data_IF_907603116533
#
_entry.id   IF_907603116533
#
_cell.length_a   1.000
_cell.length_b   1.000
_cell.length_c   1.000
_cell.angle_alpha   90.00
_cell.angle_beta   90.00
_cell.angle_gamma   90.00
#
_symmetry.space_group_name_H-M   'P 1'
#
loop_
_entity.id
_entity.type
_entity.pdbx_description
1 polymer ?
#
# COMPACT_ATOMS: atom_id res chain seq x y z
N UNK A 1 -0.49 25.01 -3.50
CA UNK A 1 -1.02 23.90 -4.86
C UNK A 1 0.02 24.95 -5.72
N UNK A 2 0.82 24.37 -6.85
CA UNK A 2 1.30 25.15 -8.11
C UNK A 2 2.82 25.25 -7.23
N UNK A 3 3.17 24.05 -7.97
CA UNK A 3 5.00 23.92 -7.42
C UNK A 3 5.40 22.24 -8.02
N UNK A 4 4.76 21.48 -8.83
CA UNK A 4 4.84 20.33 -9.06
C UNK A 4 4.30 19.84 -10.55
N UNK A 5 3.54 20.97 -11.07
CA UNK A 5 3.48 20.74 -13.00
C UNK A 5 4.39 21.45 -13.41
N UNK A 6 5.80 21.15 -13.75
CA UNK A 6 6.26 21.09 -15.63
C UNK A 6 6.89 19.16 -15.68
N UNK A 7 6.48 18.77 -16.48
CA UNK A 7 7.38 17.57 -16.72
C UNK A 7 6.33 16.06 -16.37
N UNK A 8 5.04 15.68 -16.35
CA UNK A 8 5.38 14.99 -16.92
C UNK A 8 6.06 14.14 -18.12
N UNK A 9 6.51 13.26 -18.58
CA UNK A 9 7.25 12.53 -19.48
C UNK A 9 6.22 12.30 -20.33
N UNK A 10 5.83 13.04 -20.87
CA UNK A 10 4.40 12.14 -22.33
C UNK A 10 5.33 11.43 -23.05
N UNK A 11 4.33 10.48 -22.94
CA UNK A 11 4.71 9.59 -24.24
C UNK A 11 5.14 10.27 -25.37
N UNK A 12 5.94 10.61 -25.89
CA UNK A 12 6.66 11.15 -26.97
C UNK A 12 6.65 9.82 -28.39
N UNK A 13 5.83 8.79 -28.01
CA UNK A 13 5.73 8.61 -29.81
C UNK A 13 5.31 9.57 -30.71
N UNK A 14 7.00 10.45 -30.88
CA UNK A 14 6.59 11.23 -32.26
C UNK A 14 7.08 10.71 -33.29
N UNK A 15 6.51 10.70 -34.21
CA UNK A 15 6.57 10.01 -35.68
C UNK A 15 7.35 10.33 -36.08
N UNK A 16 8.29 12.19 -36.24
CA UNK A 16 9.14 12.83 -36.42
C UNK A 16 10.49 12.20 -36.20
N UNK A 17 10.25 11.77 -34.89
CA UNK A 17 11.73 11.25 -34.03
C UNK A 17 12.21 10.33 -34.80
N UNK A 18 11.31 9.41 -35.76
CA UNK A 18 11.52 7.67 -36.15
C UNK A 18 12.44 8.27 -37.52
N UNK A 19 12.39 9.52 -38.12
CA UNK A 19 12.44 9.73 -39.67
C UNK A 19 13.93 10.29 -39.54
N UNK A 20 14.86 11.27 -38.81
CA UNK A 20 15.69 11.48 -38.56
C UNK A 20 16.57 10.77 -38.11
N UNK A 21 16.52 9.16 -37.51
CA UNK A 21 17.49 8.59 -36.36
C UNK A 21 17.84 7.74 -37.50
N UNK A 22 17.22 7.46 -38.74
CA UNK A 22 17.99 7.15 -40.43
C UNK A 22 19.55 7.68 -40.63
N UNK A 23 19.55 9.11 -40.32
CA UNK A 23 21.07 9.71 -41.01
C UNK A 23 21.74 9.79 -39.73
N UNK A 24 21.78 9.70 -38.51
CA UNK A 24 22.54 9.08 -37.65
C UNK A 24 23.33 8.15 -37.27
N UNK A 25 22.20 7.18 -37.69
CA UNK A 25 22.49 5.84 -38.16
C UNK A 25 23.16 5.18 -39.21
N UNK A 26 23.41 5.89 -40.18
CA UNK A 26 23.90 6.02 -41.25
C UNK A 26 25.66 6.27 -41.11
N UNK A 27 26.11 7.10 -40.29
CA UNK A 27 27.14 7.56 -39.86
C UNK A 27 27.96 6.22 -39.31
N UNK A 28 27.36 5.68 -38.37
CA UNK A 28 27.98 4.46 -37.92
C UNK A 28 27.63 3.15 -37.85
N UNK A 29 26.51 2.91 -38.83
CA UNK A 29 26.31 1.39 -39.30
C UNK A 29 27.51 1.62 -40.91
N UNK A 30 27.94 2.43 -40.83
CA UNK A 30 29.00 2.65 -42.09
C UNK A 30 30.29 2.26 -41.44
N UNK A 31 30.76 1.61 -40.05
CA UNK A 31 31.42 1.01 -40.05
C UNK A 31 32.94 1.35 -39.94
N UNK A 32 33.31 2.71 -40.14
CA UNK A 32 34.41 4.10 -40.40
C UNK A 32 34.01 3.94 -39.28
N UNK A 33 35.48 4.05 -38.25
CA UNK A 33 36.06 4.74 -36.81
C UNK A 33 36.64 5.82 -37.82
N UNK A 34 36.32 7.29 -37.44
CA UNK A 34 37.03 8.09 -37.41
C UNK A 34 38.46 8.51 -37.55
N UNK A 35 39.08 8.42 -38.34
CA UNK A 35 41.02 8.80 -38.54
C UNK A 35 41.43 9.79 -38.31
N UNK A 36 40.93 10.76 -38.16
CA UNK A 36 41.49 11.84 -37.71
C UNK A 36 41.52 12.03 -36.35
N UNK A 37 41.97 12.45 -35.27
CA UNK A 37 41.99 13.08 -33.92
C UNK A 37 40.98 14.38 -33.64
N UNK A 38 41.01 14.90 -34.56
CA UNK A 38 40.00 16.37 -34.74
C UNK A 38 38.53 15.72 -34.53
N UNK A 39 38.44 14.94 -35.49
CA UNK A 39 36.53 14.53 -35.56
C UNK A 39 35.85 13.64 -34.44
N UNK A 40 36.37 13.31 -33.62
CA UNK A 40 36.27 12.55 -32.15
C UNK A 40 35.51 13.41 -31.13
N UNK A 41 35.79 14.51 -31.46
CA UNK A 41 35.78 15.29 -30.28
C UNK A 41 34.38 16.48 -30.75
N UNK A 42 33.95 16.37 -32.05
CA UNK A 42 33.27 17.46 -32.58
C UNK A 42 31.88 16.79 -32.28
N UNK A 43 31.20 17.89 -31.68
CA UNK A 43 29.77 17.20 -31.49
C UNK A 43 28.88 17.56 -32.61
N UNK A 44 27.76 16.86 -32.89
CA UNK A 44 26.66 16.79 -34.18
C UNK A 44 26.10 18.08 -33.60
N UNK A 45 24.70 18.16 -34.75
CA UNK A 45 23.78 19.52 -34.69
C UNK A 45 23.02 19.11 -33.29
N UNK A 46 22.81 18.12 -32.53
CA UNK A 46 22.33 17.42 -31.50
C UNK A 46 22.78 17.41 -30.24
N UNK A 47 24.41 17.83 -30.73
CA UNK A 47 24.85 17.75 -29.18
C UNK A 47 25.84 16.45 -28.93
N UNK A 48 25.88 15.45 -29.94
CA UNK A 48 26.45 13.99 -29.74
C UNK A 48 27.82 13.51 -30.30
N UNK A 49 28.61 12.93 -29.65
CA UNK A 49 29.70 12.97 -30.11
C UNK A 49 29.88 11.81 -30.60
N UNK A 50 30.79 11.04 -31.92
CA UNK A 50 30.51 9.41 -31.98
C UNK A 50 30.53 8.61 -31.15
N UNK A 51 31.32 8.66 -30.02
CA UNK A 51 31.12 8.10 -28.63
C UNK A 51 29.77 8.35 -27.80
N UNK A 52 29.03 9.00 -28.35
CA UNK A 52 27.42 9.19 -27.41
C UNK A 52 26.72 8.07 -28.07
N UNK A 53 26.97 8.02 -29.74
CA UNK A 53 25.97 7.63 -30.56
C UNK A 53 26.55 6.23 -30.53
N UNK A 54 27.98 5.71 -30.49
CA UNK A 54 28.30 4.47 -30.23
C UNK A 54 27.98 3.66 -28.80
N UNK A 55 27.14 4.55 -27.82
CA UNK A 55 27.35 4.12 -26.42
C UNK A 55 25.39 3.96 -26.03
N UNK A 56 24.62 4.84 -26.99
CA UNK A 56 22.99 4.79 -27.77
C UNK A 56 22.57 3.27 -28.38
N UNK A 57 23.76 3.12 -29.46
CA UNK A 57 23.35 2.22 -29.44
C UNK A 57 24.24 0.60 -29.28
N UNK A 58 24.76 1.16 -28.49
CA UNK A 58 25.62 -0.67 -27.96
C UNK A 58 26.35 -1.21 -28.55
N UNK A 59 27.43 -0.41 -29.34
CA UNK A 59 28.41 -0.72 -30.18
C UNK A 59 29.79 -0.43 -29.32
N UNK A 60 30.30 -1.78 -28.85
CA UNK A 60 31.03 -2.15 -27.67
C UNK A 60 32.63 -1.78 -28.23
N UNK A 61 32.51 -2.33 -29.70
CA UNK A 61 34.22 -2.62 -30.62
C UNK A 61 34.41 -1.16 -31.09
N UNK A 62 32.93 -0.30 -30.96
CA UNK A 62 33.03 0.88 -31.79
C UNK A 62 33.66 1.74 -30.75
N UNK A 63 33.42 1.84 -29.21
CA UNK A 63 33.78 2.48 -28.17
C UNK A 63 34.66 2.09 -28.12
N UNK A 64 35.58 0.75 -27.35
CA UNK A 64 37.05 0.32 -27.32
C UNK A 64 37.73 1.32 -28.49
N UNK A 65 37.56 1.20 -29.11
CA UNK A 65 37.96 2.05 -30.83
C UNK A 65 38.25 3.29 -30.14
N UNK A 66 37.10 4.15 -30.43
CA UNK A 66 37.29 5.55 -30.06
C UNK A 66 37.93 5.89 -28.46
N UNK A 67 37.49 4.73 -27.58
CA UNK A 67 38.55 5.32 -26.48
C UNK A 67 39.94 5.27 -26.31
N UNK A 68 40.12 4.31 -27.31
CA UNK A 68 41.95 3.59 -27.48
C UNK A 68 42.79 5.17 -28.50
N UNK A 69 41.79 6.09 -28.66
CA UNK A 69 42.30 7.04 -29.74
C UNK A 69 42.72 8.11 -28.67
N UNK A 70 41.58 8.56 -27.47
CA UNK A 70 41.68 9.42 -26.90
C UNK A 70 40.78 8.96 -25.71
N UNK A 71 41.37 8.76 -24.20
CA UNK A 71 40.28 8.39 -23.35
C UNK A 71 40.08 9.45 -22.87
N UNK A 72 39.87 11.10 -22.93
CA UNK A 72 39.12 12.00 -22.67
C UNK A 72 37.81 12.18 -23.21
N UNK A 73 37.80 11.69 -24.52
CA UNK A 73 36.38 10.92 -24.87
C UNK A 73 35.36 10.95 -24.03
N UNK A 74 35.54 9.70 -23.24
CA UNK A 74 34.84 9.32 -21.97
C UNK A 74 34.15 10.45 -21.25
N UNK A 75 34.32 11.66 -21.06
CA UNK A 75 33.81 12.71 -20.12
C UNK A 75 33.46 14.06 -20.71
N UNK A 76 33.29 13.24 -22.47
CA UNK A 76 33.12 14.36 -23.12
C UNK A 76 31.24 15.02 -23.10
N UNK A 77 30.90 16.23 -22.73
CA UNK A 77 29.79 16.59 -21.91
C UNK A 77 29.09 17.09 -23.53
N UNK A 78 28.31 16.25 -24.08
CA UNK A 78 27.32 16.49 -25.01
C UNK A 78 25.94 17.68 -24.71
N UNK A 79 24.89 17.50 -25.41
CA UNK A 79 23.76 17.95 -24.72
C UNK A 79 23.25 17.62 -23.76
N UNK A 80 22.85 18.70 -22.56
CA UNK A 80 22.62 18.58 -21.11
C UNK A 80 23.17 18.17 -20.06
N UNK A 81 24.90 18.65 -21.42
CA UNK A 81 25.46 18.01 -19.97
C UNK A 81 25.97 16.47 -19.92
N UNK A 82 25.42 15.70 -21.01
CA UNK A 82 25.22 14.24 -20.56
C UNK A 82 26.31 14.07 -21.23
N UNK A 83 27.35 12.73 -20.60
CA UNK A 83 28.38 12.26 -21.21
C UNK A 83 27.91 10.60 -21.97
N UNK A 84 28.99 10.09 -22.21
CA UNK A 84 28.74 9.10 -23.16
C UNK A 84 27.92 7.85 -21.99
N UNK A 85 28.43 7.99 -21.25
CA UNK A 85 27.91 6.95 -19.68
C UNK A 85 26.66 7.14 -19.76
N UNK A 86 26.42 8.86 -19.32
CA UNK A 86 24.97 8.77 -19.05
C UNK A 86 23.96 8.18 -19.86
N UNK A 87 24.31 8.03 -21.85
CA UNK A 87 23.59 8.05 -22.45
C UNK A 87 23.78 6.49 -22.64
N UNK A 88 24.66 5.82 -22.21
CA UNK A 88 24.62 4.48 -22.07
C UNK A 88 23.46 3.89 -20.82
N UNK A 89 23.76 4.52 -19.67
CA UNK A 89 22.97 4.39 -18.46
C UNK A 89 21.35 4.46 -18.92
N UNK A 90 20.81 5.46 -19.58
CA UNK A 90 19.83 6.01 -20.44
C UNK A 90 19.22 4.69 -21.33
N UNK A 91 19.77 4.28 -21.79
CA UNK A 91 19.57 2.93 -22.62
C UNK A 91 19.84 1.46 -22.58
N UNK A 92 20.23 1.08 -20.98
CA UNK A 92 20.49 0.22 -20.74
C UNK A 92 21.59 -0.82 -21.14
N UNK A 93 22.58 -0.44 -21.83
CA UNK A 93 24.00 -0.62 -22.25
C UNK A 93 25.16 -0.97 -21.30
N UNK A 94 24.51 -2.28 -20.45
CA UNK A 94 25.90 -2.75 -19.76
C UNK A 94 27.11 -3.18 -20.29
N UNK A 95 27.36 -3.34 -21.18
CA UNK A 95 28.50 -4.00 -21.99
C UNK A 95 29.01 -2.63 -22.52
N UNK A 96 28.34 -1.43 -22.51
CA UNK A 96 29.49 -0.54 -22.70
C UNK A 96 29.48 0.01 -21.97
N UNK A 97 28.91 0.36 -20.87
CA UNK A 97 29.08 0.99 -19.41
C UNK A 97 29.82 0.70 -18.63
N UNK A 98 30.39 -1.24 -19.04
CA UNK A 98 31.57 -1.80 -18.59
C UNK A 98 32.75 -1.10 -19.11
N UNK A 99 33.18 -1.12 -20.36
CA UNK A 99 34.05 -0.93 -21.46
C UNK A 99 34.94 0.43 -21.22
N UNK A 100 32.91 1.70 -20.96
CA UNK A 100 33.75 2.93 -20.42
C UNK A 100 34.55 3.22 -19.39
N UNK A 101 33.57 2.36 -18.23
CA UNK A 101 34.30 2.70 -16.86
C UNK A 101 35.80 2.21 -16.69
N UNK A 102 36.05 1.05 -17.22
CA UNK A 102 37.23 0.30 -17.54
C UNK A 102 38.62 1.18 -17.73
N UNK A 103 38.14 1.90 -18.91
CA UNK A 103 38.74 2.70 -19.48
C UNK A 103 39.00 4.38 -18.84
N UNK A 104 37.99 4.44 -17.72
CA UNK A 104 38.36 6.11 -17.06
C UNK A 104 37.40 6.06 -15.95
N UNK A 105 37.67 5.53 -14.72
CA UNK A 105 36.80 5.37 -13.49
C UNK A 105 36.13 6.42 -13.55
N UNK A 106 37.15 7.50 -13.28
CA UNK A 106 36.01 8.94 -12.58
C UNK A 106 34.66 9.27 -13.63
N UNK A 107 34.78 8.53 -14.82
CA UNK A 107 33.60 8.94 -15.56
C UNK A 107 32.59 8.76 -14.94
N UNK A 108 32.66 7.87 -13.60
CA UNK A 108 30.90 7.48 -12.87
C UNK A 108 30.65 8.77 -11.73
N UNK A 109 31.40 9.68 -11.78
CA UNK A 109 31.26 10.96 -11.15
C UNK A 109 30.56 12.33 -11.56
N UNK A 110 30.73 11.94 -13.09
CA UNK A 110 30.59 13.13 -13.72
C UNK A 110 28.71 13.40 -13.57
N UNK A 111 28.47 14.72 -13.52
CA UNK A 111 27.16 15.33 -13.43
C UNK A 111 26.74 15.61 -15.34
N UNK A 112 25.35 15.81 -14.98
CA UNK A 112 24.75 16.56 -16.03
C UNK A 112 24.34 17.92 -15.74
N UNK A 113 23.66 18.68 -16.91
CA UNK A 113 23.77 20.01 -16.21
C UNK A 113 22.17 19.96 -14.44
N UNK A 114 21.21 18.96 -14.75
CA UNK A 114 20.66 18.72 -13.80
C UNK A 114 21.24 18.26 -12.09
N UNK A 115 22.77 18.09 -12.35
CA UNK A 115 23.65 17.37 -11.13
C UNK A 115 23.18 16.35 -10.92
N UNK A 116 22.61 15.55 -11.96
CA UNK A 116 22.66 13.95 -12.44
C UNK A 116 23.54 12.84 -12.82
N UNK A 117 23.72 12.08 -11.87
CA UNK A 117 25.05 11.08 -12.29
C UNK A 117 24.46 9.99 -12.92
N UNK A 118 25.03 9.91 -13.80
CA UNK A 118 24.67 8.14 -14.48
C UNK A 118 23.69 7.45 -13.76
N UNK A 119 23.92 6.69 -12.65
CA UNK A 119 23.11 6.17 -11.60
C UNK A 119 21.33 6.62 -11.61
N UNK A 120 21.44 7.88 -11.70
CA UNK A 120 20.46 8.66 -11.25
C UNK A 120 19.50 8.46 -12.28
N UNK A 121 19.81 9.05 -13.73
CA UNK A 121 19.68 8.65 -15.48
C UNK A 121 19.26 7.08 -15.20
N UNK A 122 19.68 6.09 -15.07
CA UNK A 122 19.74 4.63 -14.81
C UNK A 122 18.46 4.43 -14.70
N UNK A 123 18.03 4.78 -12.86
CA UNK A 123 16.95 4.76 -12.05
C UNK A 123 15.81 5.60 -12.40
N UNK A 124 16.06 6.28 -13.32
CA UNK A 124 15.21 7.28 -13.94
C UNK A 124 14.48 6.28 -15.18
N UNK A 125 15.19 5.67 -15.64
CA UNK A 125 14.30 5.11 -17.01
C UNK A 125 14.36 3.93 -16.51
N UNK A 126 13.88 3.03 -15.37
CA UNK A 126 14.45 1.50 -15.05
C UNK A 126 14.98 1.03 -15.52
N UNK A 127 15.93 1.26 -16.05
CA UNK A 127 17.50 -0.08 -16.85
C UNK A 127 17.97 -0.89 -15.53
N UNK A 128 17.26 -1.94 -15.23
CA UNK A 128 17.88 -2.32 -13.56
C UNK A 128 19.68 -3.04 -14.38
N UNK A 129 19.50 -3.37 -14.98
CA UNK A 129 20.85 -4.07 -15.62
C UNK A 129 21.96 -3.23 -16.01
N UNK A 130 21.94 -1.69 -16.21
CA UNK A 130 22.73 -0.51 -15.79
C UNK A 130 22.88 -0.19 -14.73
N UNK A 131 21.77 -0.29 -13.87
CA UNK A 131 22.13 -0.39 -12.29
C UNK A 131 22.46 -1.08 -11.31
N UNK A 132 22.77 -2.65 -11.52
CA UNK A 132 23.00 -3.52 -10.94
C UNK A 132 24.87 -3.20 -11.67
N UNK A 133 25.11 -2.90 -12.92
CA UNK A 133 26.58 -3.19 -13.34
C UNK A 133 27.31 -1.58 -13.03
N UNK A 134 26.14 -0.58 -12.90
CA UNK A 134 27.09 0.53 -12.34
C UNK A 134 27.20 0.45 -10.75
N UNK A 135 26.23 -0.12 -10.13
CA UNK A 135 25.98 -0.40 -8.45
C UNK A 135 27.91 -1.69 -8.41
N UNK A 136 28.03 -2.42 -9.30
CA UNK A 136 29.01 -3.46 -9.32
C UNK A 136 30.34 -2.51 -9.37
N UNK A 137 30.09 -1.77 -10.24
CA UNK A 137 31.34 -1.18 -10.92
C UNK A 137 32.31 -0.07 -9.51
N UNK A 138 30.88 0.85 -8.91
CA UNK A 138 31.29 1.98 -8.21
C UNK A 138 31.29 1.08 -6.93
N UNK A 139 31.48 -0.31 -6.37
CA UNK A 139 31.39 -1.18 -5.41
C UNK A 139 33.04 -1.51 -5.11
N UNK A 140 33.45 -2.09 -6.70
CA UNK A 140 34.63 -2.30 -6.88
C UNK A 140 36.14 -1.22 -6.85
N UNK A 141 35.18 -0.32 -7.38
CA UNK A 141 35.98 1.04 -7.51
C UNK A 141 36.33 1.58 -6.59
N UNK A 142 35.88 1.27 -5.19
CA UNK A 142 35.42 2.03 -4.19
C UNK A 142 35.05 3.75 -4.19
N UNK A 143 33.91 3.81 -5.42
CA UNK A 143 33.63 5.11 -5.11
C UNK A 143 32.16 5.36 -4.93
N UNK A 144 31.64 4.67 -3.54
CA UNK A 144 30.68 5.01 -2.42
C UNK A 144 29.87 5.45 -2.50
N UNK A 145 30.36 7.14 -2.68
CA UNK A 145 29.88 8.45 -2.75
C UNK A 145 28.88 8.70 -3.55
N UNK A 146 28.68 8.20 -5.01
CA UNK A 146 27.51 8.14 -6.30
C UNK A 146 26.92 7.64 -5.45
N UNK A 147 26.53 6.58 -5.05
CA UNK A 147 25.43 6.29 -4.27
C UNK A 147 24.27 7.26 -3.81
N UNK A 148 24.79 8.19 -3.08
CA UNK A 148 24.14 8.66 -2.06
C UNK A 148 24.10 10.49 -3.24
N UNK A 149 24.85 10.75 -3.88
CA UNK A 149 24.78 11.84 -4.62
C UNK A 149 23.62 12.29 -4.51
N UNK A 150 23.49 13.61 -4.75
CA UNK A 150 22.05 14.24 -4.80
C UNK A 150 22.16 14.91 -5.90
N UNK A 151 20.79 15.16 -7.03
CA UNK A 151 20.41 16.05 -7.94
C UNK A 151 19.98 17.31 -7.55
N UNK A 152 19.79 18.20 -8.74
CA UNK A 152 19.88 19.63 -8.37
C UNK A 152 18.73 19.74 -7.33
N UNK A 153 17.47 18.81 -7.52
CA UNK A 153 16.61 19.10 -6.63
C UNK A 153 16.61 18.26 -5.11
N UNK A 154 18.03 17.63 -4.97
CA UNK A 154 18.52 17.13 -3.33
C UNK A 154 17.91 15.76 -3.47
N UNK A 155 17.11 15.27 -4.21
CA UNK A 155 16.95 13.37 -4.48
C UNK A 155 18.67 13.08 -4.93
N UNK A 156 18.38 11.52 -3.87
CA UNK A 156 19.43 10.75 -3.84
C UNK A 156 18.70 9.30 -5.24
N UNK A 157 19.53 8.75 -5.72
CA UNK A 157 18.81 7.79 -6.71
C UNK A 157 17.89 6.64 -5.72
N UNK A 158 17.80 6.49 -4.49
CA UNK A 158 17.27 6.07 -3.80
C UNK A 158 15.68 6.62 -3.68
N UNK A 159 15.31 8.11 -3.90
CA UNK A 159 14.15 9.05 -4.06
C UNK A 159 13.69 8.66 -5.31
N UNK A 160 14.60 8.43 -6.39
CA UNK A 160 13.98 8.18 -7.60
C UNK A 160 13.66 6.92 -7.78
N UNK A 161 14.63 5.83 -7.06
CA UNK A 161 13.75 4.66 -7.54
C UNK A 161 12.36 4.47 -6.47
N UNK A 162 11.98 5.12 -5.63
CA UNK A 162 10.96 4.47 -4.39
C UNK A 162 9.97 5.96 -4.86
N UNK A 163 10.31 6.75 -6.21
CA UNK A 163 9.45 7.84 -6.95
C UNK A 163 8.45 6.98 -7.98
N UNK A 164 9.61 5.83 -8.63
CA UNK A 164 9.31 5.04 -9.94
C UNK A 164 8.65 3.68 -9.04
N UNK A 165 8.48 3.63 -8.27
CA UNK A 165 7.68 2.37 -6.86
C UNK A 165 8.56 0.75 -7.27
N UNK A 166 9.51 1.45 -8.14
CA UNK A 166 10.22 0.01 -8.57
C UNK A 166 11.10 -1.36 -7.58
N UNK A 167 10.32 -2.33 -6.83
CA UNK A 167 10.87 -2.91 -5.53
C UNK A 167 12.01 -2.83 -6.26
N UNK A 168 13.02 -3.72 -7.04
CA UNK A 168 14.07 -4.43 -7.79
C UNK A 168 15.09 -3.50 -7.97
N UNK A 169 14.98 -2.04 -7.84
CA UNK A 169 15.99 -1.24 -8.12
C UNK A 169 16.02 -1.10 -6.18
N UNK A 170 14.87 -0.83 -6.12
CA UNK A 170 14.96 -0.59 -4.23
C UNK A 170 16.14 -0.96 -3.65
N UNK A 171 16.01 -2.66 -3.73
CA UNK A 171 16.22 -3.69 -3.24
C UNK A 171 17.89 -3.50 -3.66
N UNK A 172 18.52 -3.62 -4.73
CA UNK A 172 19.58 -3.67 -5.52
C UNK A 172 20.58 -2.06 -4.40
N UNK A 173 19.41 -0.90 -4.80
CA UNK A 173 20.54 0.32 -3.91
C UNK A 173 20.37 -0.05 -2.74
N UNK A 174 19.74 -0.22 -1.88
CA UNK A 174 19.68 -0.79 -0.53
C UNK A 174 21.18 -1.81 -0.04
N UNK A 175 20.73 -2.69 -1.03
CA UNK A 175 21.74 -3.87 -0.47
C UNK A 175 23.11 -2.95 -0.88
N UNK A 176 23.44 -2.14 -1.81
CA UNK A 176 24.23 -1.49 -2.00
C UNK A 176 25.36 -0.70 -1.01
N UNK A 177 24.07 -0.40 -0.11
CA UNK A 177 24.87 0.90 0.41
C UNK A 177 25.36 0.00 2.07
N UNK A 178 27.00 0.27 2.24
CA UNK A 178 27.70 0.12 3.56
C UNK A 178 26.60 0.17 4.85
N UNK A 179 26.63 -0.90 5.49
CA UNK A 179 25.80 -1.26 6.49
C UNK A 179 26.32 0.14 7.66
N UNK A 180 27.44 0.57 7.51
CA UNK A 180 27.84 1.62 8.74
C UNK A 180 26.88 3.14 8.34
N UNK A 181 27.38 3.12 7.02
CA UNK A 181 26.43 4.62 7.03
C UNK A 181 25.04 4.00 6.25
N UNK A 182 24.26 2.88 6.33
CA UNK A 182 22.83 2.89 5.77
C UNK A 182 21.65 3.50 6.57
N UNK A 183 21.74 3.85 7.69
CA UNK A 183 20.80 4.05 8.49
C UNK A 183 20.49 5.48 8.45
N UNK A 184 22.00 6.21 8.03
CA UNK A 184 21.81 7.73 7.55
C UNK A 184 21.60 7.87 5.93
N UNK A 185 22.18 7.08 5.16
CA UNK A 185 21.94 7.59 3.64
C UNK A 185 19.82 7.29 2.94
N UNK A 186 19.82 5.84 3.87
CA UNK A 186 18.74 5.98 3.64
C UNK A 186 17.56 7.00 4.02
N UNK A 187 17.62 7.99 4.92
CA UNK A 187 17.08 8.78 5.78
C UNK A 187 17.28 10.13 5.34
N UNK A 188 18.73 10.09 3.87
CA UNK A 188 18.51 11.70 3.47
C UNK A 188 17.53 12.57 2.99
N UNK A 189 17.14 13.89 2.90
CA UNK A 189 15.85 14.50 2.94
C UNK A 189 16.17 14.73 1.63
N UNK A 190 15.81 15.36 0.79
CA UNK A 190 15.92 16.59 -0.51
C UNK A 190 15.51 17.53 -0.28
N UNK A 191 15.85 18.51 -1.17
CA UNK A 191 14.74 20.08 -0.92
C UNK A 191 14.04 20.37 -0.73
N UNK A 192 12.92 19.57 -0.66
CA UNK A 192 11.55 19.55 0.32
C UNK A 192 11.59 19.26 1.40
N UNK A 193 12.45 18.58 2.02
CA UNK A 193 12.43 18.04 3.59
C UNK A 193 12.31 16.73 3.49
N UNK A 194 11.92 15.87 2.34
CA UNK A 194 11.44 14.64 2.44
C UNK A 194 12.26 13.63 2.46
N UNK A 195 12.07 12.60 2.87
CA UNK A 195 13.05 11.29 2.63
C UNK A 195 12.51 10.25 1.73
N UNK A 196 13.43 9.51 1.10
CA UNK A 196 12.49 8.56 -0.02
C UNK A 196 11.53 7.53 0.83
N UNK A 197 11.24 7.27 2.33
CA UNK A 197 9.99 6.76 3.14
C UNK A 197 9.45 7.70 2.92
N UNK A 198 9.10 9.27 2.88
CA UNK A 198 7.96 10.02 2.79
C UNK A 198 7.45 10.30 1.72
N UNK A 199 7.91 9.66 0.66
CA UNK A 199 8.20 9.82 -0.93
C UNK A 199 6.73 8.78 -0.89
N UNK A 200 7.00 7.78 -0.44
CA UNK A 200 6.51 6.85 -0.36
C UNK A 200 5.23 6.58 -0.10
N UNK A 201 4.99 7.25 0.92
CA UNK A 201 3.83 7.12 2.22
C UNK A 201 3.17 8.60 1.32
N UNK A 202 3.57 9.90 0.66
CA UNK A 202 2.52 10.42 0.43
C UNK A 202 1.92 10.28 -0.75
N UNK A 203 2.47 9.35 -2.08
CA UNK A 203 1.52 8.93 -3.15
C UNK A 203 2.05 7.39 -3.03
N UNK A 204 0.58 6.73 -2.68
CA UNK A 204 0.57 5.19 -2.42
C UNK A 204 -0.41 4.85 -3.98
N UNK A 205 -0.08 3.42 -3.73
CA UNK A 205 -0.64 2.77 -4.88
C UNK A 205 -0.48 1.29 -4.66
N UNK A 206 -1.98 0.99 -4.92
CA UNK A 206 -2.92 -0.39 -4.42
C UNK A 206 -2.46 -1.57 -4.12
N UNK A 207 -1.10 -1.90 -4.71
CA UNK A 207 -0.82 -3.65 -4.60
C UNK A 207 0.99 -4.00 -4.10
N UNK A 208 1.81 -2.75 -4.23
CA UNK A 208 3.28 -3.12 -4.35
C UNK A 208 4.36 -2.28 -3.46
N UNK A 209 3.65 -1.14 -2.91
CA UNK A 209 4.35 0.00 -2.04
C UNK A 209 4.46 -0.58 -0.52
N UNK A 210 3.88 -2.04 -0.01
CA UNK A 210 3.69 -2.54 1.62
C UNK A 210 5.32 -2.99 1.30
N UNK A 211 5.45 -3.86 0.13
CA UNK A 211 6.64 -4.72 0.22
C UNK A 211 7.84 -3.54 0.02
N UNK A 212 8.14 -2.53 -0.52
CA UNK A 212 8.68 -1.77 -0.86
C UNK A 212 9.01 -0.74 0.49
N UNK A 213 7.87 -0.33 1.55
CA UNK A 213 8.24 -0.23 2.49
C UNK A 213 8.91 -0.79 3.49
N UNK A 214 8.36 -1.89 3.94
CA UNK A 214 8.86 -2.66 4.59
C UNK A 214 10.69 -3.04 4.22
N UNK A 215 10.92 -2.70 3.08
CA UNK A 215 12.12 -3.32 2.88
C UNK A 215 12.99 -2.05 3.63
N UNK A 216 12.47 -0.68 2.92
CA UNK A 216 13.00 0.47 3.37
C UNK A 216 12.80 0.56 5.03
N UNK A 217 11.72 -0.20 5.83
CA UNK A 217 12.28 0.25 7.22
C UNK A 217 13.11 -0.81 8.04
N UNK A 218 13.10 -1.79 7.15
CA UNK A 218 13.82 -3.02 7.59
C UNK A 218 15.50 -2.00 7.05
N UNK A 219 16.07 -1.84 5.72
CA UNK A 219 16.90 -0.92 5.75
C UNK A 219 17.40 0.67 6.74
N UNK A 220 16.41 0.60 7.46
CA UNK A 220 16.51 1.77 8.73
C UNK A 220 15.93 3.14 8.35
N UNK A 221 15.05 2.98 7.39
CA UNK A 221 14.75 4.33 7.19
C UNK A 221 13.53 4.74 7.62
N UNK A 222 13.65 6.23 8.17
CA UNK A 222 12.28 6.60 9.06
C UNK A 222 11.71 7.97 8.17
N UNK A 223 10.94 8.29 8.90
CA UNK A 223 9.92 9.81 8.22
C UNK A 223 10.42 11.29 8.68
N UNK A 224 10.67 11.83 7.73
CA UNK A 224 11.38 13.17 8.12
C UNK A 224 11.30 13.98 9.38
N UNK A 225 9.72 13.70 9.57
CA UNK A 225 9.09 14.11 11.31
C UNK A 225 10.30 13.61 12.14
N UNK A 226 10.36 12.62 12.26
CA UNK A 226 11.13 11.44 12.96
C UNK A 226 13.05 11.58 13.08
N UNK A 227 13.03 11.97 12.12
CA UNK A 227 14.80 12.23 12.01
C UNK A 227 14.86 13.62 12.75
N UNK A 228 13.88 14.81 12.49
CA UNK A 228 13.98 16.03 13.27
C UNK A 228 14.40 15.96 14.69
N UNK A 229 13.77 15.21 15.25
CA UNK A 229 13.68 14.97 16.59
C UNK A 229 14.55 13.78 17.43
N UNK A 230 15.66 12.97 16.09
CA UNK A 230 16.64 12.38 17.01
C UNK A 230 18.05 13.32 16.75
N UNK A 231 18.29 14.11 15.73
CA UNK A 231 19.10 14.96 15.53
C UNK A 231 19.49 15.80 16.64
N UNK A 232 18.68 16.50 17.52
CA UNK A 232 18.75 17.06 19.36
C UNK A 232 19.31 16.32 20.09
N UNK A 233 19.23 14.95 19.77
CA UNK A 233 19.94 14.47 20.82
C UNK A 233 21.18 13.61 20.96
N UNK A 234 21.87 13.75 19.50
CA UNK A 234 23.16 13.71 18.85
C UNK A 234 24.20 14.15 19.07
N UNK A 235 24.24 15.55 19.47
CA UNK A 235 25.29 16.49 19.91
C UNK A 235 25.21 16.22 21.40
N UNK A 236 24.72 15.68 21.80
CA UNK A 236 25.55 15.50 23.45
C UNK A 236 26.05 13.80 23.54
N UNK A 237 27.10 13.59 24.29
CA UNK A 237 27.83 12.25 24.12
C UNK A 237 27.64 11.16 23.58
N UNK A 238 29.10 11.23 23.23
CA UNK A 238 30.43 10.48 23.04
C UNK A 238 30.70 10.08 24.06
N UNK A 239 30.22 9.02 24.65
CA UNK A 239 30.38 8.35 25.56
C UNK A 239 30.03 7.09 26.40
N UNK A 240 29.54 6.15 26.10
CA UNK A 240 29.48 4.95 27.09
C UNK A 240 29.19 3.62 26.31
N UNK A 241 30.07 2.85 25.62
CA UNK A 241 29.87 1.40 26.05
C UNK A 241 28.85 0.32 27.18
N UNK A 242 28.07 -0.43 27.08
CA UNK A 242 27.72 -1.53 27.23
C UNK A 242 26.53 -2.08 26.91
N UNK A 243 26.37 -3.59 26.45
CA UNK A 243 25.26 -4.60 26.78
C UNK A 243 24.31 -3.88 27.22
N UNK A 244 23.09 -4.21 26.85
CA UNK A 244 21.46 -5.00 27.83
C UNK A 244 21.03 -5.54 27.12
N UNK A 245 21.43 -7.35 26.63
CA UNK A 245 20.80 -8.14 26.53
C UNK A 245 19.41 -8.16 26.44
N UNK A 246 18.52 -8.44 25.82
CA UNK A 246 16.93 -9.29 25.95
C UNK A 246 16.47 -9.83 27.16
N UNK A 247 15.79 -9.19 28.35
CA UNK A 247 15.43 -9.76 29.23
C UNK A 247 13.85 -9.39 28.91
N UNK A 248 13.42 -11.49 28.45
CA UNK A 248 12.40 -11.37 28.51
C UNK A 248 11.67 -11.39 30.14
N UNK A 249 10.48 -10.75 29.99
CA UNK A 249 9.68 -11.16 31.07
C UNK A 249 8.28 -9.85 31.28
N UNK A 250 6.97 -10.50 31.15
CA UNK A 250 5.66 -10.11 31.61
C UNK A 250 5.55 -8.82 31.06
N UNK A 251 4.40 -8.68 30.36
CA UNK A 251 3.14 -7.76 29.96
C UNK A 251 2.14 -8.09 29.49
N UNK A 252 1.43 -9.63 29.75
CA UNK A 252 0.71 -10.55 29.34
C UNK A 252 -0.74 -10.06 28.72
N UNK A 253 -1.31 -9.21 28.71
CA UNK A 253 -2.70 -8.94 28.17
C UNK A 253 -2.84 -7.17 27.75
N UNK A 254 -2.20 -6.30 28.48
CA UNK A 254 -2.31 -4.77 27.33
C UNK A 254 -1.78 -4.48 26.57
N UNK A 255 -0.82 -5.03 25.83
CA UNK A 255 -0.08 -5.11 24.57
C UNK A 255 -1.00 -5.77 23.07
N UNK A 256 -1.43 -7.04 23.03
CA UNK A 256 -1.82 -7.97 22.37
C UNK A 256 -3.23 -6.48 21.95
N UNK A 257 -4.13 -5.67 22.76
CA UNK A 257 -5.30 -5.16 22.63
C UNK A 257 -4.77 -3.77 21.50
N UNK A 258 -3.21 -3.51 22.33
CA UNK A 258 -2.63 -2.12 21.33
C UNK A 258 -1.67 -2.11 20.52
N UNK A 259 -1.89 -3.70 19.58
CA UNK A 259 -1.50 -3.85 18.57
C UNK A 259 -2.31 -4.26 17.34
N UNK A 260 -3.72 -4.93 18.43
CA UNK A 260 -4.80 -4.74 17.20
C UNK A 260 -5.95 -3.68 16.98
N UNK A 261 -5.47 -2.18 17.74
CA UNK A 261 -5.95 -1.10 17.15
C UNK A 261 -5.38 -0.44 16.16
N UNK A 262 -6.51 0.16 15.46
CA UNK A 262 -6.60 0.57 14.27
C UNK A 262 -5.76 1.99 14.44
N UNK A 263 -4.52 1.92 14.21
CA UNK A 263 -3.50 2.88 13.75
C UNK A 263 -4.08 3.64 12.42
N UNK A 264 -4.41 5.21 12.68
CA UNK A 264 -5.23 5.91 11.48
C UNK A 264 -3.80 6.84 10.81
N UNK A 265 -2.24 6.22 11.07
CA UNK A 265 -0.85 6.36 10.32
C UNK A 265 -0.90 4.94 9.42
N UNK A 266 -0.88 3.77 10.16
CA UNK A 266 -0.37 2.70 10.06
C UNK A 266 -1.01 1.99 8.81
N UNK A 267 -2.53 1.45 9.21
CA UNK A 267 -3.48 0.76 8.34
C UNK A 267 -4.44 1.86 7.63
N UNK A 268 -4.28 1.43 5.91
CA UNK A 268 -5.12 1.65 5.41
C UNK A 268 -7.05 2.21 5.56
N UNK A 269 -7.44 3.14 5.02
CA UNK A 269 -8.28 3.31 5.14
C UNK A 269 -9.53 2.29 4.47
N UNK A 270 -8.72 1.52 3.42
CA UNK A 270 -9.39 0.80 2.60
C UNK A 270 -9.21 -0.91 3.35
N UNK A 271 -8.53 -0.82 3.93
CA UNK A 271 -8.06 -2.20 4.29
C UNK A 271 -9.28 -2.33 6.09
N UNK A 272 -8.73 -1.23 6.68
CA UNK A 272 -10.09 -1.15 7.34
C UNK A 272 -11.22 -1.67 6.94
N UNK A 273 -11.71 -0.69 6.10
CA UNK A 273 -13.36 -0.39 5.79
C UNK A 273 -13.18 -2.20 4.92
N UNK A 274 -12.57 -3.04 4.32
CA UNK A 274 -12.33 -4.42 3.71
C UNK A 274 -12.42 -5.03 5.14
N UNK A 275 -11.62 -5.14 5.99
CA UNK A 275 -12.16 -6.07 6.89
C UNK A 275 -13.88 -5.88 8.00
N UNK A 276 -13.91 -4.05 8.23
CA UNK A 276 -15.03 -4.34 8.90
C UNK A 276 -16.41 -4.22 7.35
N UNK A 277 -16.60 -4.43 6.50
CA UNK A 277 -17.44 -5.44 5.47
C UNK A 277 -17.34 -6.24 5.67
N UNK A 278 -16.31 -7.22 6.07
CA UNK A 278 -16.16 -8.72 5.93
C UNK A 278 -17.11 -9.05 7.18
N UNK A 279 -16.63 -8.25 8.41
CA UNK A 279 -17.11 -8.67 10.26
C UNK A 279 -18.25 -8.49 9.93
N UNK A 280 -19.21 -7.01 9.04
CA UNK A 280 -20.07 -7.16 9.08
C UNK A 280 -21.50 -7.87 8.51
N UNK A 281 -20.24 -8.55 7.26
CA UNK A 281 -21.59 -9.43 6.33
C UNK A 281 -21.48 -10.85 7.49
N UNK A 282 -20.26 -11.13 8.20
CA UNK A 282 -20.56 -12.26 9.02
C UNK A 282 -21.44 -12.18 10.07
N UNK A 283 -21.65 -10.95 10.70
CA UNK A 283 -22.39 -11.14 12.03
C UNK A 283 -23.89 -10.93 11.04
N UNK A 284 -24.38 -9.99 10.33
CA UNK A 284 -25.68 -10.03 9.80
C UNK A 284 -25.90 -11.85 9.07
N UNK A 285 -24.94 -12.24 8.35
CA UNK A 285 -25.37 -13.59 8.24
C UNK A 285 -25.79 -14.35 9.58
N UNK A 286 -24.71 -14.34 10.56
CA UNK A 286 -24.99 -15.39 11.59
C UNK A 286 -26.63 -14.75 12.15
N UNK A 287 -26.68 -13.57 12.55
CA UNK A 287 -28.43 -13.35 13.02
C UNK A 287 -29.44 -13.60 12.40
N UNK A 288 -29.15 -13.39 10.78
CA UNK A 288 -29.81 -14.22 9.84
C UNK A 288 -30.33 -15.19 9.72
N UNK A 289 -28.96 -16.44 10.00
CA UNK A 289 -28.91 -17.72 10.07
C UNK A 289 -30.25 -18.18 11.73
N UNK A 290 -29.95 -17.57 12.64
CA UNK A 290 -30.41 -17.89 13.58
C UNK A 290 -32.16 -17.30 13.93
N UNK A 291 -32.29 -16.97 12.75
CA UNK A 291 -34.02 -16.41 12.46
C UNK A 291 -34.34 -17.68 11.18
N UNK A 292 -34.21 -17.84 10.70
CA UNK A 292 -34.54 -19.30 9.91
C UNK A 292 -34.27 -20.76 10.14
N UNK A 293 -33.28 -20.73 11.53
CA UNK A 293 -32.84 -21.96 12.24
C UNK A 293 -33.27 -21.86 13.47
N UNK A 294 -34.37 -21.37 14.15
CA UNK A 294 -34.81 -21.17 15.25
C UNK A 294 -34.51 -22.58 16.35
N UNK A 295 -33.72 -21.78 17.63
CA UNK A 295 -33.11 -23.09 18.67
C UNK A 295 -33.60 -24.12 19.03
N UNK A 296 -35.09 -24.42 18.33
CA UNK A 296 -35.95 -25.90 18.36
C UNK A 296 -36.16 -26.80 16.82
N UNK A 297 -35.90 -25.86 15.90
CA UNK A 297 -36.19 -26.63 14.14
C UNK A 297 -37.09 -25.99 13.98
N UNK A 298 -37.79 -27.03 13.13
CA UNK A 298 -39.49 -26.92 12.81
C UNK A 298 -40.08 -28.06 12.43
N UNK A 299 -41.46 -27.84 12.80
CA UNK A 299 -42.22 -29.39 12.85
C UNK A 299 -42.28 -29.68 11.22
N UNK A 300 -42.21 -30.97 11.16
CA UNK A 300 -42.13 -32.00 9.52
C UNK A 300 -42.89 -32.38 9.52
N UNK A 301 -44.02 -32.60 10.26
CA UNK A 301 -45.25 -33.20 10.11
C UNK A 301 -46.28 -32.14 10.83
N UNK A 302 -48.12 -32.57 10.34
CA UNK A 302 -49.11 -31.74 11.20
C UNK A 302 -49.78 -32.48 11.97
N UNK A 303 -50.41 -32.07 13.18
CA UNK A 303 -50.94 -32.99 14.22
C UNK A 303 -51.81 -31.90 14.48
N UNK A 304 -52.85 -32.52 14.07
CA UNK A 304 -54.32 -32.28 15.16
C UNK A 304 -54.83 -33.31 15.15
N UNK A 305 -55.81 -32.71 16.49
CA UNK A 305 -56.61 -33.83 17.89
C UNK A 305 -57.95 -34.27 16.46
N UNK A 306 -58.21 -35.25 16.20
CA UNK A 306 -59.09 -35.70 15.42
C UNK A 306 -60.54 -35.40 17.05
N UNK A 307 -61.39 -34.46 16.54
CA UNK A 307 -62.53 -34.99 17.27
C UNK A 307 -63.71 -36.26 16.81
N UNK A 308 -63.23 -36.91 17.46
CA UNK A 308 -64.29 -37.95 17.60
C UNK A 308 -64.50 -39.23 19.06
N UNK A 309 -65.03 -39.28 19.52
CA UNK A 309 -64.86 -39.92 21.17
C UNK A 309 -64.99 -41.36 21.35
N UNK A 310 -64.91 -41.57 22.34
CA UNK A 310 -64.22 -42.95 23.01
C UNK A 310 -63.10 -43.71 23.41
N UNK A 311 -62.99 -44.35 24.47
CA UNK A 311 -62.03 -45.11 25.42
C UNK A 311 -60.62 -44.48 25.71
N UNK A 312 -60.50 -44.30 26.89
CA UNK A 312 -59.47 -44.90 27.67
C UNK A 312 -58.34 -45.36 27.17
N UNK A 313 -57.72 -44.74 27.25
CA UNK A 313 -55.90 -44.88 28.18
C UNK A 313 -54.75 -43.69 27.53
N UNK A 314 -54.01 -43.66 28.95
CA UNK A 314 -52.95 -43.29 28.68
C UNK A 314 -53.08 -41.84 29.19
N UNK A 315 -52.97 -40.97 30.01
CA UNK A 315 -52.47 -39.43 30.23
C UNK A 315 -50.86 -39.60 29.50
N UNK A 316 -50.76 -39.31 28.05
CA UNK A 316 -49.97 -38.28 27.56
C UNK A 316 -50.14 -36.76 27.65
N UNK A 317 -49.33 -36.15 28.05
CA UNK A 317 -49.61 -34.96 28.34
C UNK A 317 -50.21 -34.23 26.65
N UNK A 318 -51.38 -33.61 27.08
CA UNK A 318 -51.91 -32.63 25.81
C UNK A 318 -51.11 -32.15 25.00
N UNK A 319 -50.25 -32.18 23.86
CA UNK A 319 -49.59 -31.81 22.86
C UNK A 319 -50.32 -30.59 22.22
N UNK A 320 -50.12 -29.38 22.29
CA UNK A 320 -51.05 -28.62 21.70
C UNK A 320 -50.86 -28.88 19.62
N UNK A 321 -52.11 -28.34 19.19
CA UNK A 321 -51.65 -28.79 17.94
C UNK A 321 -50.69 -27.89 17.05
N UNK A 322 -50.24 -28.14 15.76
CA UNK A 322 -48.94 -27.88 15.44
C UNK A 322 -49.13 -28.41 13.86
N UNK A 323 -48.43 -27.41 13.20
CA UNK A 323 -48.81 -27.79 11.60
C UNK A 323 -47.42 -27.85 11.03
N UNK A 324 -47.18 -28.54 10.26
CA UNK A 324 -45.61 -28.59 9.16
C UNK A 324 -45.39 -27.30 8.80
N UNK A 325 -43.85 -26.80 8.97
CA UNK A 325 -43.17 -25.83 8.89
C UNK A 325 -43.39 -24.72 10.29
N UNK A 326 -44.00 -25.00 11.33
CA UNK A 326 -44.36 -24.50 12.11
C UNK A 326 -43.34 -24.50 13.27
N UNK A 327 -42.47 -23.34 13.47
CA UNK A 327 -41.11 -23.64 14.63
C UNK A 327 -41.13 -23.67 16.01
N UNK A 328 -40.32 -24.58 16.37
CA UNK A 328 -40.64 -25.54 17.51
C UNK A 328 -39.89 -24.62 18.86
N UNK A 329 -40.29 -24.15 19.58
CA UNK A 329 -39.62 -23.31 20.92
C UNK A 329 -38.71 -24.14 21.54
N UNK A 330 -37.43 -23.39 21.69
CA UNK A 330 -36.30 -23.66 22.22
C UNK A 330 -36.88 -23.97 24.06
N UNK A 331 -37.24 -22.88 24.34
CA UNK A 331 -37.79 -22.31 25.79
C UNK A 331 -39.40 -21.46 25.77
N UNK A 332 -40.10 -21.57 26.45
CA UNK A 332 -41.33 -21.41 26.42
C UNK A 332 -41.34 -19.89 27.35
N UNK A 333 -40.34 -19.44 27.96
CA UNK A 333 -40.46 -18.14 28.90
C UNK A 333 -39.71 -17.02 28.00
N UNK A 334 -41.28 -16.30 28.10
CA UNK A 334 -41.59 -15.26 26.84
C UNK A 334 -40.59 -13.97 27.09
N UNK A 335 -40.46 -14.20 28.72
CA UNK A 335 -39.16 -12.76 28.46
C UNK A 335 -38.15 -13.22 28.03
N UNK A 336 -37.45 -14.33 28.02
CA UNK A 336 -35.69 -14.85 27.08
C UNK A 336 -35.65 -14.27 26.38
N UNK A 337 -37.28 -15.11 25.14
CA UNK A 337 -37.52 -15.01 24.20
C UNK A 337 -37.29 -13.59 23.49
N UNK A 338 -38.26 -12.72 24.20
CA UNK A 338 -38.24 -11.75 23.74
C UNK A 338 -36.75 -10.74 23.90
N UNK A 339 -35.89 -11.16 25.16
CA UNK A 339 -34.08 -10.36 24.76
C UNK A 339 -33.71 -10.95 23.60
N UNK A 340 -33.34 -12.68 23.33
CA UNK A 340 -32.93 -12.94 22.48
C UNK A 340 -33.56 -12.20 21.02
N UNK A 341 -35.18 -12.11 20.68
CA UNK A 341 -35.07 -10.93 19.53
C UNK A 341 -35.05 -9.81 19.75
N UNK A 342 -35.08 -9.00 20.49
CA UNK A 342 -34.73 -8.05 20.23
C UNK A 342 -32.54 -7.81 19.96
N UNK A 343 -31.60 -8.59 20.59
CA UNK A 343 -30.42 -8.33 20.88
C UNK A 343 -30.20 -8.83 19.50
N UNK A 344 -30.82 -9.82 19.02
CA UNK A 344 -30.33 -10.67 17.42
C UNK A 344 -30.73 -9.65 16.28
N UNK A 345 -32.02 -8.41 16.27
CA UNK A 345 -32.34 -7.52 15.41
C UNK A 345 -31.66 -6.80 15.81
N UNK A 346 -31.27 -5.86 16.81
CA UNK A 346 -30.41 -5.25 17.04
C UNK A 346 -29.38 -5.28 15.96
N UNK A 347 -28.33 -6.64 16.28
CA UNK A 347 -27.34 -6.93 15.91
C UNK A 347 -27.22 -7.14 14.19
N UNK A 348 -28.35 -7.57 14.04
CA UNK A 348 -28.51 -7.66 12.37
C UNK A 348 -28.84 -6.24 12.02
N UNK A 349 -29.24 -5.15 12.55
CA UNK A 349 -29.71 -3.75 11.86
C UNK A 349 -28.75 -2.75 11.62
N UNK A 350 -27.81 -2.99 12.65
CA UNK A 350 -26.41 -2.27 12.97
C UNK A 350 -25.33 -2.88 11.87
N UNK A 351 -25.24 -4.04 12.16
CA UNK A 351 -24.49 -4.92 10.68
C UNK A 351 -25.23 -4.39 9.16
N UNK A 352 -26.37 -4.40 8.63
CA UNK A 352 -27.01 -3.71 7.70
C UNK A 352 -26.41 -2.16 7.49
N UNK A 353 -26.86 -1.43 8.67
CA UNK A 353 -26.24 -0.22 8.93
C UNK A 353 -25.09 0.23 8.36
N UNK A 354 -24.09 -0.29 8.84
CA UNK A 354 -22.64 -0.59 8.51
C UNK A 354 -22.43 -1.07 7.57
N UNK A 355 -22.94 -2.07 6.48
CA UNK A 355 -22.74 -2.30 5.31
C UNK A 355 -22.84 -1.24 4.17
N UNK A 356 -24.18 -0.51 4.71
CA UNK A 356 -24.70 0.35 4.06
C UNK A 356 -24.04 1.47 4.08
N UNK A 357 -23.04 2.23 5.13
CA UNK A 357 -22.03 3.12 5.32
C UNK A 357 -20.39 2.96 4.78
N UNK A 358 -20.33 1.34 4.76
CA UNK A 358 -19.03 0.49 4.21
C UNK A 358 -19.08 0.85 2.30
N UNK A 359 -20.01 1.03 2.09
CA UNK A 359 -20.40 0.59 0.87
C UNK A 359 -20.79 1.99 0.12
N UNK A 360 -20.90 3.48 0.43
CA UNK A 360 -20.80 4.82 -0.13
C UNK A 360 -19.62 4.81 -0.95
N UNK A 361 -19.88 4.89 -2.13
CA UNK A 361 -18.62 5.40 -3.33
C UNK A 361 -18.83 3.90 -4.46
N UNK A 362 -19.54 2.65 -4.29
CA UNK A 362 -19.62 1.66 -5.04
C UNK A 362 -20.62 2.21 -6.24
N UNK A 363 -20.23 2.11 -7.66
CA UNK A 363 -21.58 2.37 -8.67
C UNK A 363 -22.72 1.36 -8.51
N UNK A 364 -22.65 0.59 -8.17
CA UNK A 364 -23.79 -0.59 -8.11
C UNK A 364 -24.73 -0.34 -6.33
N UNK A 365 -24.43 0.83 -6.12
CA UNK A 365 -25.37 0.98 -4.49
C UNK A 365 -26.50 0.87 -4.34
N UNK A 366 -27.42 1.05 -5.72
CA UNK A 366 -28.74 1.41 -5.90
C UNK A 366 -29.49 0.09 -5.68
N UNK A 367 -28.51 -0.95 -6.50
CA UNK A 367 -29.39 -2.56 -6.15
C UNK A 367 -28.66 -3.43 -5.10
N UNK A 368 -27.49 -3.37 -4.32
CA UNK A 368 -27.65 -3.48 -3.09
C UNK A 368 -28.31 -2.80 -1.88
N UNK A 369 -28.69 -1.44 -2.10
CA UNK A 369 -29.69 -1.31 -1.54
C UNK A 369 -31.03 -2.06 -1.70
N UNK A 370 -31.81 -2.28 -2.49
CA UNK A 370 -32.84 -3.09 -2.87
C UNK A 370 -32.77 -4.26 -1.54
N UNK A 371 -31.58 -5.29 -2.02
CA UNK A 371 -31.05 -6.57 -1.49
C UNK A 371 -31.15 -6.11 0.09
N UNK A 372 -30.25 -5.21 0.63
CA UNK A 372 -30.66 -4.66 1.69
C UNK A 372 -31.61 -5.11 2.54
N UNK A 373 -32.62 -4.39 1.86
CA UNK A 373 -33.85 -4.10 2.14
C UNK A 373 -34.91 -5.07 2.14
N UNK A 374 -34.75 -6.08 0.77
CA UNK A 374 -35.47 -7.15 1.23
C UNK A 374 -35.10 -8.44 2.44
N UNK A 375 -33.68 -8.45 2.38
CA UNK A 375 -33.01 -8.91 3.58
C UNK A 375 -33.45 -8.38 5.03
N UNK A 376 -33.98 -7.44 4.91
CA UNK A 376 -34.55 -6.90 5.99
C UNK A 376 -35.78 -7.05 6.29
N UNK A 377 -36.46 -6.85 5.70
CA UNK A 377 -37.91 -7.60 5.80
C UNK A 377 -38.03 -8.30 5.77
N UNK A 378 -37.40 -9.63 4.97
CA UNK A 378 -37.50 -11.06 5.56
C UNK A 378 -37.29 -11.52 6.78
N UNK A 379 -36.00 -10.78 7.27
CA UNK A 379 -35.85 -11.21 8.94
C UNK A 379 -36.86 -10.93 9.48
N UNK A 380 -37.26 -9.73 9.61
CA UNK A 380 -38.31 -9.18 10.63
C UNK A 380 -39.37 -9.97 10.59
N UNK A 381 -40.24 -10.02 9.17
CA UNK A 381 -41.42 -11.41 8.84
C UNK A 381 -40.61 -13.33 9.74
N UNK A 382 -39.53 -13.61 9.28
CA UNK A 382 -39.51 -14.76 9.70
C UNK A 382 -39.37 -14.49 11.14
N UNK A 383 -38.73 -13.74 11.95
CA UNK A 383 -38.36 -13.75 13.84
C UNK A 383 -39.97 -13.24 14.29
N UNK A 384 -40.68 -12.45 13.81
CA UNK A 384 -42.39 -12.49 14.19
C UNK A 384 -43.48 -13.85 13.73
N UNK A 385 -42.70 -14.54 12.68
CA UNK A 385 -43.50 -16.31 12.67
C UNK A 385 -43.42 -16.70 14.11
N UNK A 386 -42.13 -16.43 14.52
CA UNK A 386 -41.62 -17.76 15.93
C UNK A 386 -41.89 -17.48 16.52
N UNK A 387 -42.41 -15.97 17.00
CA UNK A 387 -42.86 -15.89 18.25
C UNK A 387 -44.19 -16.26 18.89
N UNK A 388 -44.09 -16.15 20.26
CA UNK A 388 -45.49 -17.47 20.60
C UNK A 388 -46.48 -16.17 20.94
N UNK A 389 -47.43 -16.53 20.42
CA UNK A 389 -48.87 -15.66 20.36
C UNK A 389 -48.97 -14.33 21.32
N UNK A 390 -48.68 -15.05 23.02
CA UNK A 390 -48.79 -14.03 23.93
C UNK A 390 -47.11 -12.32 24.14
N UNK A 391 -46.79 -12.60 23.22
CA UNK A 391 -45.70 -11.81 22.82
C UNK A 391 -45.76 -11.52 21.46
N UNK A 392 -45.89 -11.79 20.36
CA UNK A 392 -46.36 -11.90 18.97
C UNK A 392 -45.93 -10.11 19.16
N UNK A 393 -47.51 -9.65 19.45
CA UNK A 393 -47.61 -7.79 19.20
C UNK A 393 -46.77 -7.02 19.91
N UNK A 394 -45.72 -7.41 21.19
CA UNK A 394 -44.88 -7.14 21.50
C UNK A 394 -43.40 -7.08 20.56
N UNK A 395 -43.03 -8.03 19.94
CA UNK A 395 -41.99 -8.63 19.27
C UNK A 395 -42.33 -7.64 17.60
N UNK A 396 -43.26 -7.40 17.33
CA UNK A 396 -44.05 -6.52 16.14
C UNK A 396 -43.90 -5.04 16.08
N UNK A 397 -43.74 -4.53 17.62
CA UNK A 397 -43.59 -3.41 17.88
C UNK A 397 -42.64 -3.44 17.95
N UNK A 398 -41.78 -4.05 18.93
CA UNK A 398 -40.18 -3.76 19.02
C UNK A 398 -39.51 -3.40 17.49
N UNK A 399 -39.91 -5.01 16.77
CA UNK A 399 -38.87 -4.85 15.46
C UNK A 399 -39.41 -3.53 14.65
N UNK A 400 -40.73 -3.11 14.56
CA UNK A 400 -41.36 -2.18 13.38
C UNK A 400 -40.80 -0.91 14.22
N UNK A 401 -40.16 -0.71 15.21
CA UNK A 401 -39.56 0.73 15.72
C UNK A 401 -38.00 0.78 15.87
N UNK A 402 -37.81 -0.47 16.13
CA UNK A 402 -36.56 -0.57 15.73
C UNK A 402 -36.34 -0.17 14.47
N UNK A 403 -36.80 -0.55 13.14
CA UNK A 403 -36.68 -0.75 11.79
C UNK A 403 -36.50 1.05 11.84
N UNK A 404 -38.06 1.85 11.96
CA UNK A 404 -37.55 2.88 12.04
C UNK A 404 -36.58 4.01 12.65
N UNK A 405 -36.26 3.52 14.24
CA UNK A 405 -35.54 3.80 14.73
C UNK A 405 -33.83 4.05 14.27
N UNK A 406 -33.21 2.81 13.22
CA UNK A 406 -32.03 2.58 12.78
C UNK A 406 -31.10 3.59 12.53
N UNK A 407 -31.95 4.36 11.76
CA UNK A 407 -31.41 5.77 10.80
C UNK A 407 -31.01 6.68 11.68
N UNK A 408 -31.69 7.18 12.90
CA UNK A 408 -32.00 7.68 13.91
C UNK A 408 -30.69 7.57 15.34
N UNK A 409 -30.42 6.56 15.43
CA UNK A 409 -29.57 5.80 16.42
C UNK A 409 -28.77 5.47 15.66
N UNK A 410 -28.17 5.50 14.91
CA UNK A 410 -26.73 5.74 13.90
C UNK A 410 -26.15 7.20 14.11
N UNK A 411 -26.95 7.91 13.73
CA UNK A 411 -26.62 9.93 14.20
C UNK A 411 -26.62 10.16 15.42
N UNK A 412 -27.34 9.22 16.26
CA UNK A 412 -27.28 9.29 17.76
C UNK A 412 -25.76 8.92 18.78
N UNK A 413 -25.51 7.40 17.45
CA UNK A 413 -24.04 7.03 18.09
C UNK A 413 -22.99 7.46 17.99
N UNK A 414 -23.05 8.59 16.78
CA UNK A 414 -21.88 9.43 16.35
C UNK A 414 -21.21 10.34 17.49
N UNK A 415 -21.93 10.88 17.90
CA UNK A 415 -21.32 11.92 19.12
C UNK A 415 -21.12 10.87 20.18
N UNK A 416 -21.60 10.26 20.74
CA UNK A 416 -21.32 9.36 22.21
C UNK A 416 -19.70 8.41 21.87
N UNK A 417 -20.08 7.86 20.20
CA UNK A 417 -18.81 7.35 20.23
C UNK A 417 -17.47 7.94 19.93
N UNK A 418 -17.72 9.53 19.09
CA UNK A 418 -16.99 10.62 19.07
C UNK A 418 -15.85 11.01 20.62
N UNK A 419 -17.00 11.10 21.75
CA UNK A 419 -16.82 11.32 22.71
C UNK A 419 -15.78 10.03 23.83
N UNK A 420 -16.61 9.07 23.24
CA UNK A 420 -15.99 7.75 23.95
C UNK A 420 -14.43 7.65 23.32
N UNK A 421 -13.93 7.69 22.26
CA UNK A 421 -12.59 7.69 21.86
C UNK A 421 -11.88 9.45 22.44
N UNK A 422 -12.63 10.76 22.61
CA UNK A 422 -11.61 11.28 23.25
C UNK A 422 -11.49 11.25 24.98
N UNK A 423 -12.70 10.79 25.44
CA UNK A 423 -12.37 10.00 26.80
C UNK A 423 -10.88 9.03 27.00
N UNK A 424 -11.44 8.41 25.87
CA UNK A 424 -10.04 6.98 25.80
C UNK A 424 -8.83 7.61 25.45
N UNK A 425 -8.70 8.86 24.76
CA UNK A 425 -7.25 9.21 24.67
C UNK A 425 -6.77 10.28 25.58
N UNK A 426 -7.84 10.86 26.43
CA UNK A 426 -7.33 11.39 27.52
C UNK A 426 -7.13 10.96 28.98
N UNK A 427 -7.74 9.09 29.01
CA UNK A 427 -7.78 8.45 30.05
C UNK A 427 -6.09 7.86 29.36
N UNK A 428 -5.78 7.55 28.45
CA UNK A 428 -4.43 7.15 28.12
C UNK A 428 -3.27 8.12 28.18
N UNK A 429 -3.42 9.63 27.86
CA UNK A 429 -2.52 10.67 27.89
C UNK A 429 -2.38 11.09 29.55
N UNK A 430 -3.14 10.79 30.37
CA UNK A 430 -3.31 10.28 31.81
C UNK A 430 -2.60 9.38 32.56
N UNK A 431 -2.38 8.67 32.10
CA UNK A 431 -1.61 7.26 32.86
C UNK A 431 -0.20 6.98 31.83
N UNK A 432 -0.57 7.87 30.91
CA UNK A 432 1.35 7.69 30.13
C UNK A 432 2.15 9.32 30.92
N UNK A 433 1.39 9.78 31.41
CA UNK A 433 1.73 10.95 32.08
C UNK A 433 2.24 10.59 33.84
N UNK A 434 1.71 9.16 34.36
CA UNK A 434 2.15 8.71 36.04
C UNK A 434 3.09 7.99 35.30
#
# INVERSE_FOLDING_TARGET
MDAFETHQPREITDPLYNSSNLRSEECVVAGKIPRQRSSVFDLDKEGFSPLHAAARTGQVETVRAILGIDKKLCRLKGRDGKTPLHVAAMRGKTDVIREIVSSCVDCVEDETVQGQTALHIAVMHQEIGAVVAIVELITVMNRIEVLYKKDEQGNTPLHLATWRKNRQMIEVLVEAIPEESKTFEVNAMNKMGLSALDLLVMFPSEAGDREIYEKLIRAGAQRGSDIGTTTNIQRTTSSTSACQERAMESQSHKDLVKYFTFKKHRDSPSEARSALLVVASLVATATFQASLTPPGGTWQDSYTPASSQNTTSVNTPSQQPYIAGQSIMGTFNGIAFTLFVFFNTIGFSVSLSMLNILTLGFPLRFQLQICMMAMYFSHNTAMTSVAPDHVKLYCILITSILAAATPALMRLLEKPIAMLCQLWDSMLQKICCQ
#
